data_IF_916441281647
#
_entry.id   IF_916441281647
#
_cell.length_a   1.000
_cell.length_b   1.000
_cell.length_c   1.000
_cell.angle_alpha   90.00
_cell.angle_beta   90.00
_cell.angle_gamma   90.00
#
_symmetry.space_group_name_H-M   'P 1'
#
loop_
_entity.id
_entity.type
_entity.pdbx_description
1 polymer ?
#
# COMPACT_ATOMS: atom_id res chain seq x y z
N UNK A 1 3.72 -31.00 -23.26
CA UNK A 1 4.58 -30.49 -22.54
C UNK A 1 4.20 -28.70 -22.34
N UNK A 2 3.92 -28.43 -21.72
CA UNK A 2 4.01 -27.31 -21.33
C UNK A 2 5.04 -26.55 -21.19
N UNK A 3 5.28 -25.78 -22.45
CA UNK A 3 6.25 -24.20 -22.44
C UNK A 3 5.87 -23.59 -20.90
N UNK A 4 6.96 -23.39 -20.25
CA UNK A 4 7.26 -22.22 -19.19
C UNK A 4 7.77 -21.55 -19.88
N UNK A 5 6.59 -20.54 -20.09
CA UNK A 5 7.55 -19.26 -20.94
C UNK A 5 8.20 -17.64 -20.15
N UNK A 6 8.02 -18.73 -18.79
CA UNK A 6 8.87 -17.54 -17.55
C UNK A 6 10.53 -18.57 -17.10
N UNK A 7 11.14 -18.18 -17.30
CA UNK A 7 12.62 -18.39 -16.40
C UNK A 7 12.60 -18.60 -15.09
N UNK A 8 13.22 -19.75 -14.22
CA UNK A 8 12.97 -19.47 -12.57
C UNK A 8 13.96 -18.21 -12.26
N UNK A 9 15.05 -17.48 -13.16
CA UNK A 9 15.81 -16.25 -12.87
C UNK A 9 14.75 -15.00 -12.79
N UNK A 10 13.33 -14.99 -13.68
CA UNK A 10 12.39 -14.26 -13.77
C UNK A 10 12.04 -13.94 -13.01
N UNK A 11 11.41 -15.30 -12.53
CA UNK A 11 10.56 -15.27 -10.77
C UNK A 11 11.88 -14.62 -9.91
N UNK A 12 12.92 -15.14 -9.72
CA UNK A 12 13.82 -14.86 -8.62
C UNK A 12 13.94 -13.03 -8.65
N UNK A 13 14.65 -12.98 -9.82
CA UNK A 13 14.51 -11.26 -9.85
C UNK A 13 13.34 -10.56 -9.63
N UNK A 14 12.21 -10.72 -10.03
CA UNK A 14 10.80 -10.19 -9.67
C UNK A 14 10.72 -10.05 -8.12
N UNK A 15 10.73 -11.27 -7.84
CA UNK A 15 10.72 -11.44 -6.29
C UNK A 15 11.66 -10.47 -5.36
N UNK A 16 12.65 -10.06 -5.67
CA UNK A 16 13.66 -8.74 -5.40
C UNK A 16 12.99 -7.41 -5.25
N UNK A 17 11.88 -7.00 -6.20
CA UNK A 17 11.55 -5.75 -6.20
C UNK A 17 10.84 -5.38 -4.71
N UNK A 18 11.70 -3.74 -4.84
CA UNK A 18 10.53 -3.09 -3.49
C UNK A 18 9.32 -2.75 -3.74
N UNK A 19 8.72 -2.81 -2.01
CA UNK A 19 6.99 -2.30 -2.75
C UNK A 19 7.19 -1.25 -3.48
N UNK A 20 6.24 -0.49 -3.87
CA UNK A 20 6.12 0.40 -4.34
C UNK A 20 7.37 1.08 -5.60
N UNK A 21 8.23 -0.12 -5.93
CA UNK A 21 8.45 -0.14 -7.52
C UNK A 21 7.68 0.22 -8.39
N UNK A 22 7.67 1.19 -9.72
CA UNK A 22 6.92 0.66 -11.01
C UNK A 22 7.66 0.15 -11.70
N UNK A 23 6.15 -0.88 -12.40
CA UNK A 23 6.90 -2.27 -13.49
C UNK A 23 5.89 -1.45 -14.55
N UNK A 24 6.13 -1.96 -15.74
CA UNK A 24 5.97 -2.58 -17.08
C UNK A 24 5.43 -3.82 -17.18
N UNK A 25 4.33 -4.18 -17.16
CA UNK A 25 4.26 -5.43 -17.55
C UNK A 25 3.83 -6.14 -18.64
N UNK A 26 4.22 -6.90 -19.61
CA UNK A 26 3.38 -7.35 -20.50
C UNK A 26 3.07 -8.37 -20.42
N UNK A 27 1.59 -9.02 -20.89
CA UNK A 27 1.31 -10.70 -20.32
C UNK A 27 -0.14 -10.52 -20.96
N UNK A 28 -1.02 -11.91 -20.67
CA UNK A 28 -1.91 -12.13 -21.30
C UNK A 28 -3.43 -12.21 -20.43
N UNK A 29 -4.46 -11.78 -20.72
CA UNK A 29 -5.67 -11.44 -19.81
C UNK A 29 -6.24 -12.61 -19.88
N UNK A 30 -6.56 -13.69 -18.54
CA UNK A 30 -6.96 -14.46 -18.17
C UNK A 30 -8.16 -14.28 -16.49
N UNK A 31 -9.24 -14.98 -17.13
CA UNK A 31 -9.85 -15.35 -16.19
C UNK A 31 -9.43 -16.42 -15.18
N UNK A 32 -8.88 -15.74 -13.86
CA UNK A 32 -8.57 -16.52 -13.10
C UNK A 32 -10.02 -17.71 -12.87
N UNK A 33 -9.37 -18.53 -11.86
CA UNK A 33 -10.13 -20.01 -11.09
C UNK A 33 -11.09 -19.67 -10.42
N UNK A 34 -10.94 -18.80 -9.73
CA UNK A 34 -11.81 -17.95 -8.57
C UNK A 34 -11.62 -16.63 -8.43
N UNK A 35 -12.15 -15.68 -8.37
CA UNK A 35 -12.48 -14.05 -8.05
C UNK A 35 -11.17 -13.92 -7.11
N UNK A 36 -11.02 -12.86 -7.08
CA UNK A 36 -9.61 -12.45 -6.21
C UNK A 36 -10.09 -11.19 -5.40
N UNK A 37 -10.52 -11.69 -4.59
CA UNK A 37 -11.10 -11.00 -3.24
C UNK A 37 -10.86 -9.20 -3.44
N UNK A 38 -9.47 -9.28 -3.58
CA UNK A 38 -8.63 -8.02 -2.55
C UNK A 38 -8.13 -7.13 -3.91
N UNK A 39 -8.40 -7.55 -4.93
CA UNK A 39 -8.41 -6.57 -6.24
C UNK A 39 -9.85 -5.54 -6.72
N UNK A 40 -9.99 -4.48 -7.06
CA UNK A 40 -10.51 -4.00 -7.62
C UNK A 40 -11.22 -4.54 -9.13
N UNK A 41 -9.96 -5.25 -10.05
CA UNK A 41 -10.36 -6.28 -11.05
C UNK A 41 -10.38 -7.61 -10.38
N UNK A 42 -11.46 -7.97 -10.16
CA UNK A 42 -11.62 -9.23 -9.07
C UNK A 42 -11.31 -10.71 -10.60
N UNK A 43 -12.24 -10.38 -11.64
CA UNK A 43 -12.55 -11.22 -12.45
C UNK A 43 -11.37 -11.55 -13.76
N UNK A 44 -10.26 -10.82 -13.73
CA UNK A 44 -9.16 -10.66 -14.31
C UNK A 44 -7.73 -11.32 -13.47
N UNK A 45 -7.20 -11.85 -14.31
CA UNK A 45 -5.74 -11.82 -14.40
C UNK A 45 -4.76 -11.86 -14.99
N UNK A 46 -3.91 -11.07 -15.20
CA UNK A 46 -2.85 -11.09 -15.99
C UNK A 46 -1.71 -12.44 -15.93
N UNK A 47 -1.78 -12.89 -16.53
CA UNK A 47 -0.67 -14.18 -17.41
C UNK A 47 0.62 -13.35 -17.61
N UNK A 48 1.69 -13.20 -16.53
CA UNK A 48 2.69 -12.27 -17.17
C UNK A 48 3.82 -13.48 -17.96
N UNK A 49 4.23 -12.20 -19.27
CA UNK A 49 5.54 -12.91 -19.98
C UNK A 49 6.31 -11.89 -19.75
N UNK A 50 6.47 -10.89 -19.93
CA UNK A 50 7.59 -9.87 -19.43
C UNK A 50 7.34 -9.08 -18.23
N UNK A 51 8.54 -8.50 -17.62
CA UNK A 51 8.36 -7.14 -16.54
C UNK A 51 9.72 -6.95 -16.48
N UNK A 52 9.10 -5.33 -16.91
CA UNK A 52 10.34 -4.51 -16.90
C UNK A 52 10.12 -3.73 -15.94
N UNK A 53 11.41 -3.25 -14.91
CA UNK A 53 11.52 -1.92 -14.10
C UNK A 53 11.70 -0.78 -14.57
N UNK A 54 10.97 0.12 -14.25
CA UNK A 54 11.32 1.84 -14.70
C UNK A 54 11.56 2.55 -13.92
N UNK A 55 11.29 2.29 -12.53
CA UNK A 55 11.98 2.74 -11.46
C UNK A 55 11.53 1.80 -10.10
N UNK A 56 12.81 1.42 -9.42
CA UNK A 56 12.97 1.29 -8.48
C UNK A 56 12.92 1.96 -7.06
N UNK A 57 11.89 1.57 -6.59
CA UNK A 57 11.40 2.23 -5.15
C UNK A 57 13.29 2.53 -4.29
N UNK A 58 13.64 3.89 -3.74
CA UNK A 58 14.80 3.81 -3.02
C UNK A 58 15.01 3.64 -1.55
N UNK A 59 14.07 3.76 -1.02
CA UNK A 59 13.75 2.64 0.50
C UNK A 59 12.73 2.11 0.64
N UNK A 60 12.43 1.11 1.95
CA UNK A 60 11.33 0.81 2.72
C UNK A 60 10.38 1.78 2.51
N UNK A 61 9.49 2.22 2.57
CA UNK A 61 8.19 2.96 3.15
C UNK A 61 8.21 3.04 4.01
N UNK A 62 8.04 4.28 5.25
CA UNK A 62 7.78 4.39 6.11
C UNK A 62 6.21 3.46 6.78
N UNK A 63 5.45 4.06 6.11
CA UNK A 63 4.38 3.10 6.07
C UNK A 63 4.00 2.35 5.12
N UNK A 64 3.03 1.26 5.31
CA UNK A 64 2.31 0.19 4.10
C UNK A 64 0.91 0.95 3.77
N UNK A 65 0.89 1.29 1.90
CA UNK A 65 -0.55 1.53 1.93
C UNK A 65 -1.46 0.70 1.85
N UNK A 66 -1.18 -0.37 2.88
CA UNK A 66 -2.55 -1.75 3.21
C UNK A 66 -3.49 -1.50 4.34
N UNK A 67 -2.99 -0.48 5.05
CA UNK A 67 -3.35 0.40 6.46
C UNK A 67 -4.92 0.86 5.38
N UNK A 68 -5.83 0.38 6.33
CA UNK A 68 -6.96 0.27 6.03
C UNK A 68 -7.37 1.86 5.78
N UNK A 69 -8.14 2.62 4.79
CA UNK A 69 -8.51 3.76 4.69
C UNK A 69 -9.67 3.49 6.22
N UNK A 70 -8.95 4.10 7.57
CA UNK A 70 -9.90 4.18 8.18
C UNK A 70 -11.29 4.89 7.96
N UNK A 71 -12.04 4.33 7.20
CA UNK A 71 -13.40 5.09 7.09
C UNK A 71 -13.55 6.22 7.70
N UNK A 72 -13.74 7.76 7.47
CA UNK A 72 -14.19 8.41 8.72
C UNK A 72 -15.12 8.53 9.29
N UNK A 73 -15.93 7.25 9.56
CA UNK A 73 -17.23 6.55 10.05
C UNK A 73 -16.92 6.98 11.54
N UNK A 74 -16.26 7.63 11.67
CA UNK A 74 -16.99 8.51 13.26
C UNK A 74 -17.49 9.65 12.95
N UNK A 75 -18.89 9.80 13.35
CA UNK A 75 -19.17 11.70 12.61
C UNK A 75 -18.40 12.52 13.56
N UNK A 76 -19.17 13.90 13.76
CA UNK A 76 -19.08 15.01 13.92
C UNK A 76 -18.61 14.72 15.49
N UNK A 77 -17.45 15.03 16.05
CA UNK A 77 -16.95 14.72 17.27
C UNK A 77 -18.11 14.91 18.04
N UNK A 78 -18.57 13.91 18.98
CA UNK A 78 -19.34 14.48 20.13
C UNK A 78 -18.32 15.61 21.50
N UNK A 79 -19.50 16.49 21.58
CA UNK A 79 -18.72 17.68 21.97
C UNK A 79 -17.95 16.99 23.32
N UNK A 80 -17.20 17.40 24.05
CA UNK A 80 -15.52 17.44 25.03
C UNK A 80 -15.08 16.08 24.69
N UNK A 81 -14.69 15.38 24.08
CA UNK A 81 -13.78 14.38 24.15
C UNK A 81 -12.28 15.24 23.12
N UNK A 82 -11.52 15.05 23.90
CA UNK A 82 -9.84 15.75 23.59
C UNK A 82 -9.35 14.87 22.06
N UNK A 83 -9.31 16.13 21.39
CA UNK A 83 -8.94 15.30 19.66
C UNK A 83 -7.72 14.89 19.94
N UNK A 84 -6.55 14.98 20.88
CA UNK A 84 -5.20 14.14 20.66
C UNK A 84 -4.97 12.98 21.80
N UNK A 85 -5.27 11.40 21.66
CA UNK A 85 -4.53 10.87 22.04
C UNK A 85 -3.47 10.18 21.03
N UNK A 86 -2.16 10.32 21.79
CA UNK A 86 -1.24 9.83 20.39
C UNK A 86 -0.92 8.38 20.15
N UNK A 87 -1.55 7.69 19.12
CA UNK A 87 -1.41 6.81 18.71
C UNK A 87 0.57 5.75 18.58
N UNK A 88 0.94 5.73 19.51
CA UNK A 88 1.76 5.02 19.99
C UNK A 88 3.37 5.38 19.88
N UNK A 89 4.07 4.88 20.11
CA UNK A 89 5.69 5.72 20.20
C UNK A 89 6.19 6.01 18.76
N UNK A 90 5.65 5.19 17.43
CA UNK A 90 6.33 5.64 16.26
C UNK A 90 5.01 6.95 15.68
N UNK A 91 4.34 7.90 16.19
CA UNK A 91 3.57 8.58 15.38
C UNK A 91 4.37 10.01 14.85
N UNK A 92 4.61 10.13 13.55
CA UNK A 92 5.46 11.03 12.87
C UNK A 92 4.91 13.01 13.39
N UNK A 93 3.99 12.61 13.91
CA UNK A 93 3.46 13.73 14.59
C UNK A 93 4.14 14.11 16.23
N UNK A 94 5.49 14.28 16.08
CA UNK A 94 6.22 14.60 17.20
C UNK A 94 4.79 15.42 18.41
N UNK A 95 5.71 14.96 19.85
CA UNK A 95 4.34 15.50 20.90
C UNK A 95 4.84 17.48 20.48
N UNK A 96 3.70 18.06 19.94
CA UNK A 96 2.92 19.20 20.22
C UNK A 96 2.71 19.42 21.67
N UNK A 97 3.85 20.50 22.27
CA UNK A 97 3.15 20.65 24.11
C UNK A 97 1.81 21.37 23.46
N UNK A 98 0.91 21.27 24.47
CA UNK A 98 -0.48 21.92 24.83
C UNK A 98 -0.30 23.42 25.10
N UNK A 99 -0.69 24.24 23.52
CA UNK A 99 -0.84 25.84 24.11
C UNK A 99 -1.69 26.05 25.14
N UNK A 100 -1.21 26.54 25.98
CA UNK A 100 -2.51 27.17 27.41
C UNK A 100 -3.24 28.23 26.43
N UNK A 101 -4.20 28.10 26.97
CA UNK A 101 -5.11 29.89 26.21
C UNK A 101 -4.80 31.18 27.07
N UNK A 102 -4.14 31.11 28.21
CA UNK A 102 -3.81 32.45 28.72
C UNK A 102 -2.84 33.23 27.83
N UNK A 103 -2.38 32.68 26.53
CA UNK A 103 -1.46 33.59 25.79
C UNK A 103 -1.92 34.70 24.80
N UNK A 104 -3.12 34.76 24.33
CA UNK A 104 -4.04 35.57 24.08
C UNK A 104 -4.70 36.67 24.97
N UNK A 105 -4.12 37.60 25.00
CA UNK A 105 -4.55 39.13 25.47
C UNK A 105 -3.28 39.72 25.38
#
# INVERSE_FOLDING_TARGET
MTETSVSKQMIEWAIGFLLESIVVVKGHLQAPVKDVKTCSQSKLKIKLKQIFLLAQATAKLPFLLRKPHQAWSTGPPKEGKKFWEPSGPNSPFGKKNPLTPEKIL
#
